data_IF_806852541677
#
_entry.id   IF_806852541677
#
_cell.length_a   1.000
_cell.length_b   1.000
_cell.length_c   1.000
_cell.angle_alpha   90.00
_cell.angle_beta   90.00
_cell.angle_gamma   90.00
#
_symmetry.space_group_name_H-M   'P 1'
#
loop_
_entity.id
_entity.type
_entity.pdbx_description
1 polymer ?
#
# COMPACT_ATOMS: atom_id res chain seq x y z
N UNK A 1 30.87 48.47 -26.41
CA UNK A 1 30.53 48.46 -27.99
C UNK A 1 29.40 48.13 -28.54
N UNK A 2 28.88 48.60 -29.58
CA UNK A 2 27.29 48.11 -30.34
C UNK A 2 27.48 47.62 -31.37
N UNK A 3 26.86 46.57 -31.62
CA UNK A 3 26.89 45.48 -32.98
C UNK A 3 27.31 46.46 -34.07
N UNK A 4 26.56 47.90 -34.02
CA UNK A 4 27.17 48.66 -35.52
C UNK A 4 28.69 48.84 -35.23
N UNK A 5 29.39 48.37 -34.39
CA UNK A 5 31.11 48.91 -34.40
C UNK A 5 31.73 47.72 -34.41
N UNK A 6 30.97 46.72 -34.36
CA UNK A 6 31.49 44.60 -34.94
C UNK A 6 31.91 44.85 -36.30
N UNK A 7 32.62 43.68 -36.43
CA UNK A 7 32.66 43.19 -38.04
C UNK A 7 31.42 42.26 -38.25
N UNK A 8 30.58 42.73 -39.70
CA UNK A 8 29.40 42.16 -39.80
C UNK A 8 29.21 40.51 -39.71
N UNK A 9 30.71 40.10 -40.28
CA UNK A 9 30.96 38.48 -40.71
C UNK A 9 30.61 38.16 -39.42
N UNK A 10 31.28 38.65 -38.12
CA UNK A 10 31.43 37.98 -36.87
C UNK A 10 29.83 38.36 -36.07
N UNK A 11 29.06 39.28 -36.66
CA UNK A 11 27.74 39.40 -36.21
C UNK A 11 27.12 38.13 -36.64
N UNK A 12 26.81 38.19 -37.55
CA UNK A 12 26.03 36.64 -38.58
C UNK A 12 26.54 35.42 -38.03
N UNK A 13 28.16 35.14 -37.45
CA UNK A 13 28.39 33.66 -37.25
C UNK A 13 27.71 33.73 -36.04
N UNK A 14 27.77 34.81 -35.39
CA UNK A 14 27.10 35.45 -33.74
C UNK A 14 25.69 34.41 -33.74
N UNK A 15 24.61 35.42 -34.64
CA UNK A 15 23.30 34.93 -34.60
C UNK A 15 23.74 33.35 -34.82
N UNK A 16 24.30 32.63 -36.07
CA UNK A 16 23.64 31.60 -36.72
C UNK A 16 24.24 30.54 -35.37
N UNK A 17 25.26 30.88 -34.78
CA UNK A 17 25.24 30.27 -33.56
C UNK A 17 24.68 29.65 -32.32
N UNK A 18 23.84 31.44 -32.13
CA UNK A 18 23.15 31.73 -31.11
C UNK A 18 21.57 30.71 -31.70
N UNK A 19 21.27 30.82 -33.04
CA UNK A 19 20.05 30.11 -33.75
C UNK A 19 20.10 28.40 -33.81
N UNK A 20 21.81 28.44 -34.06
CA UNK A 20 21.66 26.83 -33.59
C UNK A 20 21.76 26.27 -32.16
N UNK A 21 22.42 26.73 -31.59
CA UNK A 21 21.86 26.56 -29.81
C UNK A 21 20.38 26.46 -29.26
N UNK A 22 19.45 27.20 -29.86
CA UNK A 22 18.13 27.25 -29.58
C UNK A 22 17.20 26.55 -30.37
N UNK A 23 17.93 26.25 -31.77
CA UNK A 23 17.56 24.86 -31.95
C UNK A 23 17.50 23.68 -31.97
N UNK A 24 18.97 23.05 -31.74
CA UNK A 24 19.70 22.13 -31.50
C UNK A 24 19.58 21.67 -30.13
N UNK A 25 20.08 22.18 -29.09
CA UNK A 25 19.93 22.13 -27.45
C UNK A 25 19.16 21.21 -27.24
N UNK A 26 19.69 20.12 -26.98
CA UNK A 26 18.16 19.54 -26.06
C UNK A 26 18.53 19.68 -24.40
N UNK A 27 16.83 19.07 -23.83
CA UNK A 27 17.24 19.25 -22.60
C UNK A 27 18.10 18.29 -21.82
N UNK A 28 18.72 18.49 -20.78
CA UNK A 28 19.56 18.21 -20.10
C UNK A 28 18.47 17.10 -19.28
N UNK A 29 19.40 15.85 -19.11
CA UNK A 29 18.90 14.55 -19.09
C UNK A 29 19.52 13.38 -18.39
N UNK A 30 19.45 13.26 -17.15
CA UNK A 30 20.38 11.58 -16.75
C UNK A 30 20.02 10.33 -17.30
N UNK A 31 20.24 9.31 -16.42
CA UNK A 31 20.20 7.71 -17.11
C UNK A 31 18.53 7.29 -16.79
N UNK A 32 17.71 6.92 -17.39
CA UNK A 32 16.71 6.31 -17.55
C UNK A 32 15.59 7.70 -18.21
N UNK A 33 15.94 8.15 -18.80
CA UNK A 33 15.30 9.71 -19.70
C UNK A 33 14.56 10.40 -18.51
N UNK A 34 15.47 10.68 -18.08
CA UNK A 34 14.94 11.67 -16.33
C UNK A 34 15.44 13.26 -16.97
N UNK A 35 14.53 14.19 -17.10
CA UNK A 35 14.81 15.56 -17.54
C UNK A 35 15.32 16.34 -16.37
N UNK A 36 16.47 17.13 -16.37
CA UNK A 36 17.02 17.61 -15.04
C UNK A 36 16.11 19.60 -15.57
N UNK A 37 15.52 19.68 -14.04
CA UNK A 37 14.99 20.55 -14.18
C UNK A 37 15.51 21.58 -12.89
N UNK A 38 14.71 22.82 -12.00
CA UNK A 38 15.78 23.44 -11.29
C UNK A 38 16.16 23.17 -10.07
N UNK A 39 14.91 21.91 -9.20
CA UNK A 39 15.34 21.31 -8.23
C UNK A 39 16.17 20.24 -8.03
N UNK A 40 16.35 19.30 -9.13
CA UNK A 40 17.08 18.18 -9.84
C UNK A 40 18.73 18.77 -9.75
N UNK A 41 18.84 19.93 -10.69
CA UNK A 41 19.83 20.68 -11.40
C UNK A 41 20.24 21.15 -9.15
N UNK A 42 20.00 21.28 -8.91
CA UNK A 42 20.14 21.93 -7.43
C UNK A 42 20.97 20.78 -6.27
N UNK A 43 20.31 19.73 -6.55
CA UNK A 43 20.99 18.23 -6.14
C UNK A 43 21.93 17.57 -6.82
N UNK A 44 21.93 18.13 -8.25
CA UNK A 44 23.35 17.92 -8.61
C UNK A 44 24.76 18.50 -8.65
N UNK A 45 24.68 19.62 -8.52
CA UNK A 45 25.28 20.98 -8.39
C UNK A 45 26.08 20.28 -6.52
N UNK A 46 24.90 20.47 -5.59
CA UNK A 46 25.39 20.22 -4.61
C UNK A 46 26.24 18.65 -4.09
N UNK A 47 25.51 17.43 -5.11
CA UNK A 47 26.14 16.63 -4.22
C UNK A 47 27.87 16.47 -5.43
N UNK A 48 28.20 17.10 -6.18
CA UNK A 48 29.28 17.44 -7.13
C UNK A 48 30.27 18.08 -6.38
N UNK A 49 29.79 19.39 -6.22
CA UNK A 49 30.83 20.35 -4.73
C UNK A 49 30.71 19.86 -3.43
N UNK A 50 30.05 19.10 -2.84
CA UNK A 50 30.66 18.45 -2.06
C UNK A 50 31.23 17.14 -1.78
N UNK A 51 31.28 16.58 -2.83
CA UNK A 51 32.44 15.51 -3.19
C UNK A 51 33.49 15.94 -3.93
N UNK A 52 33.96 17.03 -4.59
CA UNK A 52 35.03 18.01 -4.41
C UNK A 52 35.49 18.18 -3.44
N UNK A 53 34.66 18.98 -2.77
CA UNK A 53 35.21 19.74 -1.30
C UNK A 53 35.43 18.90 -0.31
N UNK A 54 35.12 17.44 -0.32
CA UNK A 54 35.56 16.30 0.33
C UNK A 54 36.70 15.52 -0.17
N UNK A 55 37.76 16.04 -1.27
CA UNK A 55 38.14 15.31 -1.86
C UNK A 55 38.37 14.15 -3.10
N UNK A 56 36.63 13.58 -2.87
CA UNK A 56 36.42 12.52 -3.75
C UNK A 56 36.25 13.23 -5.08
N UNK A 57 35.75 12.27 -6.39
CA UNK A 57 35.66 12.36 -7.49
C UNK A 57 33.89 12.53 -7.55
N UNK A 58 33.57 13.15 -8.16
CA UNK A 58 32.55 13.59 -8.90
C UNK A 58 31.62 12.01 -9.46
N UNK A 59 30.40 11.65 -8.97
CA UNK A 59 30.00 10.12 -9.65
C UNK A 59 29.23 11.06 -10.02
N UNK A 60 28.49 10.16 -11.31
CA UNK A 60 27.00 10.69 -11.76
C UNK A 60 26.52 9.56 -11.31
N UNK A 61 26.84 8.42 -11.09
CA UNK A 61 26.11 7.64 -10.11
C UNK A 61 25.28 7.88 -9.10
N UNK A 62 26.36 8.37 -7.91
CA UNK A 62 26.05 8.85 -6.90
C UNK A 62 25.24 10.06 -6.73
N UNK A 63 25.13 10.76 -8.07
CA UNK A 63 24.13 11.74 -8.11
C UNK A 63 23.02 11.45 -8.18
N UNK A 64 22.88 10.25 -9.22
CA UNK A 64 21.51 9.98 -9.70
C UNK A 64 20.52 9.22 -8.50
N UNK A 65 21.50 8.68 -7.56
CA UNK A 65 21.21 7.84 -6.41
C UNK A 65 20.63 8.65 -5.18
N UNK A 66 21.33 9.52 -5.27
CA UNK A 66 21.06 10.84 -4.48
C UNK A 66 19.86 11.57 -4.45
N UNK A 67 19.84 11.85 -5.75
CA UNK A 67 18.45 11.95 -6.53
C UNK A 67 17.12 11.14 -6.16
N UNK A 68 17.48 10.31 -6.55
CA UNK A 68 16.15 9.08 -6.37
C UNK A 68 16.11 9.24 -4.72
N UNK A 69 16.94 9.06 -3.78
CA UNK A 69 16.27 9.07 -2.44
C UNK A 69 15.38 10.02 -2.03
N UNK A 70 15.88 11.59 -2.38
CA UNK A 70 15.26 12.80 -2.27
C UNK A 70 13.52 12.49 -2.72
N UNK A 71 13.43 12.39 -3.99
CA UNK A 71 12.27 12.47 -4.86
C UNK A 71 11.35 11.55 -4.48
N UNK A 72 11.93 9.87 -4.80
CA UNK A 72 10.98 8.72 -3.78
C UNK A 72 10.51 9.13 -2.46
N UNK A 73 11.45 9.44 -1.51
CA UNK A 73 10.72 10.02 -0.20
C UNK A 73 9.69 10.84 -0.63
N UNK A 74 10.01 12.20 -0.75
CA UNK A 74 8.75 13.07 -1.32
C UNK A 74 7.41 11.75 -1.82
N UNK A 75 7.72 11.74 -3.16
CA UNK A 75 6.81 10.67 -3.28
C UNK A 75 6.07 9.48 -2.79
N UNK A 76 6.56 8.67 -1.57
CA UNK A 76 5.91 8.20 -0.56
C UNK A 76 5.25 9.25 0.28
N UNK A 77 5.35 10.59 0.50
CA UNK A 77 4.55 11.04 1.69
C UNK A 77 3.35 11.66 0.54
N UNK A 78 3.40 11.71 -0.85
CA UNK A 78 2.48 12.67 -1.99
C UNK A 78 1.60 11.57 -1.80
N UNK A 79 1.77 10.25 -2.22
CA UNK A 79 0.83 9.23 -2.00
C UNK A 79 0.54 8.84 -0.91
N UNK A 80 0.52 8.90 0.39
CA UNK A 80 0.32 8.58 1.57
C UNK A 80 -1.35 10.11 1.54
N UNK A 81 -0.89 11.35 1.43
CA UNK A 81 -1.48 12.21 1.66
C UNK A 81 -2.44 12.01 0.64
N UNK A 82 -2.31 11.23 -0.48
CA UNK A 82 -3.21 11.31 -1.31
C UNK A 82 -4.14 10.14 -0.89
N UNK A 83 -4.08 9.20 -0.69
CA UNK A 83 -4.72 8.27 0.24
C UNK A 83 -5.44 9.08 1.29
N UNK A 84 -4.87 9.09 2.52
CA UNK A 84 -5.74 10.02 3.52
C UNK A 84 -6.86 11.38 2.93
N UNK A 85 -6.62 11.71 2.41
CA UNK A 85 -7.21 13.13 1.48
C UNK A 85 -8.67 12.17 0.69
N UNK A 86 -8.33 11.10 0.27
CA UNK A 86 -9.30 9.81 -0.57
C UNK A 86 -10.40 9.45 0.55
N UNK A 87 -10.22 9.00 1.80
CA UNK A 87 -10.35 8.44 2.73
C UNK A 87 -11.31 8.97 3.65
N UNK A 88 -11.03 10.85 3.76
CA UNK A 88 -11.53 11.42 4.39
C UNK A 88 -12.48 11.85 3.36
N UNK A 89 -12.61 12.01 2.23
CA UNK A 89 -13.43 12.72 1.40
C UNK A 89 -14.68 11.51 1.44
N UNK A 90 -14.34 10.14 0.94
CA UNK A 90 -15.21 8.93 0.53
C UNK A 90 -15.76 8.43 1.79
N UNK A 91 -15.14 7.93 3.14
CA UNK A 91 -15.47 7.05 4.21
C UNK A 91 -16.53 7.91 5.06
N UNK A 92 -18.00 7.40 4.95
CA UNK A 92 -18.94 7.85 5.83
C UNK A 92 -18.82 6.74 7.27
N UNK A 93 -18.37 7.19 8.45
CA UNK A 93 -18.69 6.56 9.74
C UNK A 93 -19.88 6.45 10.28
N UNK A 94 -20.67 5.66 10.71
CA UNK A 94 -20.12 4.00 10.55
C UNK A 94 -20.53 3.47 9.08
N UNK A 95 -19.52 2.72 8.31
CA UNK A 95 -19.93 2.33 7.59
C UNK A 95 -21.39 1.08 7.62
N UNK A 96 -22.31 0.87 6.44
CA UNK A 96 -23.23 -0.33 6.66
C UNK A 96 -22.40 -1.50 6.63
N UNK A 97 -21.40 -1.74 5.84
CA UNK A 97 -21.04 -3.47 5.87
C UNK A 97 -19.17 -3.07 5.99
N UNK A 98 -18.34 -4.09 6.28
CA UNK A 98 -16.90 -4.08 6.70
C UNK A 98 -16.62 -4.05 5.31
N UNK A 99 -17.61 -4.96 4.15
CA UNK A 99 -17.12 -4.77 3.00
C UNK A 99 -16.61 -3.50 1.92
N UNK A 100 -17.85 -2.87 2.44
CA UNK A 100 -18.12 -1.08 2.02
C UNK A 100 -16.94 0.01 2.36
N UNK A 101 -16.13 -0.34 3.61
CA UNK A 101 -15.12 0.64 4.19
C UNK A 101 -13.94 -0.73 3.32
N UNK A 102 -13.62 -1.47 3.32
CA UNK A 102 -12.74 -2.73 2.74
C UNK A 102 -12.20 -1.75 0.77
N UNK A 103 -13.59 -2.00 0.16
CA UNK A 103 -13.29 -1.53 -1.30
C UNK A 103 -13.10 0.08 -1.11
N UNK A 104 -13.40 0.44 -0.50
CA UNK A 104 -12.85 2.33 -0.66
C UNK A 104 -11.57 2.39 0.35
N UNK A 105 -10.94 1.29 0.76
CA UNK A 105 -9.33 1.55 1.60
C UNK A 105 -8.74 0.88 -0.32
N UNK A 106 -9.30 -0.16 -0.79
CA UNK A 106 -8.68 -0.62 -1.96
C UNK A 106 -8.42 -0.27 -3.25
N UNK A 107 -9.65 1.09 -3.58
CA UNK A 107 -9.34 1.96 -4.14
C UNK A 107 -8.45 3.30 -4.10
N UNK A 108 -8.38 3.33 -2.92
CA UNK A 108 -7.75 4.91 -2.56
C UNK A 108 -6.09 4.30 -2.21
N UNK A 109 -5.78 3.10 -1.70
CA UNK A 109 -4.60 2.56 -1.59
C UNK A 109 -4.12 1.91 -3.60
N UNK A 110 -4.95 1.74 -4.10
CA UNK A 110 -4.36 1.53 -5.77
C UNK A 110 -3.97 3.23 -6.31
N UNK A 111 -5.25 4.26 -5.85
CA UNK A 111 -4.78 5.71 -6.64
C UNK A 111 -3.18 5.97 -5.95
N UNK A 112 -3.41 5.46 -4.87
CA UNK A 112 -2.11 6.09 -3.85
C UNK A 112 -0.78 5.33 -4.26
N UNK A 113 -0.70 4.35 -4.93
CA UNK A 113 0.32 3.51 -5.23
C UNK A 113 0.50 4.07 -6.45
N UNK A 114 -0.49 4.57 -7.42
CA UNK A 114 -0.57 4.93 -8.72
C UNK A 114 0.33 6.07 -8.76
N UNK A 115 -0.17 7.44 -7.67
CA UNK A 115 0.40 8.31 -7.40
C UNK A 115 2.25 7.91 -7.29
N UNK A 116 2.59 7.11 -6.59
CA UNK A 116 3.73 6.87 -6.04
C UNK A 116 4.94 6.23 -7.39
N UNK A 117 4.14 5.67 -8.11
CA UNK A 117 4.93 4.89 -9.19
C UNK A 117 5.28 6.20 -10.13
N UNK A 118 4.47 7.28 -10.33
CA UNK A 118 4.40 7.96 -11.17
C UNK A 118 5.68 9.00 -11.44
N UNK A 119 5.94 9.57 -8.72
CA UNK A 119 6.81 10.00 -9.02
C UNK A 119 7.96 9.73 -8.21
N UNK A 120 8.29 8.77 -8.57
CA UNK A 120 9.34 7.52 -7.95
C UNK A 120 10.12 7.19 -9.40
N UNK A 121 11.51 7.43 -9.16
CA UNK A 121 12.41 6.36 -10.35
C UNK A 121 13.61 6.17 -9.64
N UNK A 122 14.56 5.43 -10.61
CA UNK A 122 15.53 4.36 -9.91
C UNK A 122 16.08 3.51 -8.37
N UNK A 123 15.09 2.46 -8.97
CA UNK A 123 15.56 1.52 -7.57
C UNK A 123 16.54 0.36 -7.68
N UNK A 124 17.84 1.36 -7.71
CA UNK A 124 19.01 0.24 -8.16
C UNK A 124 19.42 -0.43 -6.98
N UNK A 125 19.43 -2.10 -7.31
CA UNK A 125 19.96 -2.91 -5.49
C UNK A 125 19.05 -4.25 -5.81
N UNK A 126 17.49 -4.20 -6.11
CA UNK A 126 16.54 -4.86 -5.37
C UNK A 126 16.27 -4.40 -4.00
N UNK A 127 17.10 -3.76 -3.12
CA UNK A 127 16.80 -3.41 -1.53
C UNK A 127 15.05 -3.28 -1.34
N UNK A 128 14.83 -2.49 -2.47
CA UNK A 128 13.36 -2.27 -2.09
C UNK A 128 12.55 -3.74 -2.88
N UNK A 129 13.27 -4.43 -3.15
CA UNK A 129 12.55 -5.66 -3.52
C UNK A 129 12.59 -7.05 -2.66
N UNK A 130 13.75 -6.84 -1.80
CA UNK A 130 14.18 -7.67 -0.88
C UNK A 130 13.63 -7.67 0.73
N UNK A 131 13.21 -5.63 0.77
CA UNK A 131 12.68 -5.57 2.03
C UNK A 131 11.36 -5.56 2.16
N UNK A 132 10.37 -5.74 1.09
CA UNK A 132 9.30 -6.08 0.78
C UNK A 132 8.66 -7.44 0.84
N UNK A 133 10.08 -8.60 0.51
CA UNK A 133 9.90 -9.68 0.49
C UNK A 133 10.36 -10.13 2.32
N UNK A 134 11.07 -9.66 2.54
CA UNK A 134 11.51 -9.82 4.16
C UNK A 134 10.36 -9.29 4.84
N UNK A 135 9.33 -8.22 4.62
CA UNK A 135 8.34 -7.50 5.52
C UNK A 135 7.02 -8.46 5.07
N UNK A 136 6.96 -8.87 4.26
CA UNK A 136 6.01 -10.32 3.92
C UNK A 136 6.12 -11.08 4.44
N UNK A 137 7.67 -11.88 4.54
CA UNK A 137 7.55 -12.97 5.58
C UNK A 137 7.75 -12.35 6.62
N UNK A 138 7.97 -11.54 7.50
CA UNK A 138 7.73 -10.82 8.88
C UNK A 138 6.22 -10.45 9.09
N UNK A 139 5.38 -9.82 8.35
CA UNK A 139 3.92 -9.59 7.96
C UNK A 139 3.24 -10.73 8.15
N UNK A 140 3.34 -11.57 7.20
CA UNK A 140 3.19 -13.10 7.30
C UNK A 140 3.34 -13.75 8.54
N UNK A 141 4.31 -13.62 8.76
CA UNK A 141 4.56 -14.79 10.12
C UNK A 141 4.12 -13.84 11.73
N UNK A 142 4.12 -12.27 11.54
CA UNK A 142 3.49 -11.52 12.58
C UNK A 142 1.72 -12.03 12.36
N UNK A 143 1.02 -11.60 11.14
CA UNK A 143 0.09 -11.82 11.47
C UNK A 143 -0.70 -13.57 11.63
N UNK A 144 0.01 -14.43 11.22
CA UNK A 144 0.07 -15.72 11.35
C UNK A 144 0.54 -15.70 13.21
N UNK A 145 1.28 -15.61 13.85
CA UNK A 145 1.54 -15.62 15.35
C UNK A 145 0.27 -14.60 16.09
N UNK A 146 0.07 -13.58 15.28
CA UNK A 146 -1.35 -12.56 16.03
C UNK A 146 -2.42 -13.97 15.82
N UNK A 147 -2.66 -14.66 15.17
CA UNK A 147 -3.94 -15.46 14.70
C UNK A 147 -3.52 -16.33 15.29
N UNK A 148 -2.28 -16.95 15.66
CA UNK A 148 -1.97 -17.98 16.79
C UNK A 148 -2.59 -17.20 18.07
N UNK A 149 -1.79 -16.61 18.47
CA UNK A 149 -1.79 -16.26 19.79
C UNK A 149 -3.55 -15.80 19.93
N UNK A 150 -4.12 -15.53 19.19
CA UNK A 150 -5.60 -15.01 19.23
C UNK A 150 -6.50 -16.40 18.81
N UNK A 151 -6.04 -17.14 18.41
CA UNK A 151 -6.50 -18.74 18.44
C UNK A 151 -5.97 -20.02 19.78
N UNK A 152 -4.66 -19.09 20.54
CA UNK A 152 -4.21 -19.52 21.82
C UNK A 152 -5.13 -19.26 22.51
N UNK A 153 -5.53 -18.17 22.79
CA UNK A 153 -5.99 -17.17 23.81
C UNK A 153 -7.83 -17.45 23.47
N UNK A 154 -8.25 -17.71 22.60
CA UNK A 154 -9.45 -18.13 21.89
C UNK A 154 -9.64 -19.83 22.71
N UNK A 155 -9.02 -20.19 22.22
CA UNK A 155 -9.03 -21.93 22.99
C UNK A 155 -8.77 -22.01 24.14
N UNK A 156 -7.94 -21.13 24.71
CA UNK A 156 -7.69 -20.83 26.58
C UNK A 156 -9.36 -20.63 26.66
N UNK A 157 -9.59 -19.66 26.40
CA UNK A 157 -10.76 -19.41 27.23
C UNK A 157 -12.17 -20.39 26.45
N UNK A 158 -11.98 -20.95 25.68
CA UNK A 158 -12.80 -22.02 25.46
C UNK A 158 -12.27 -23.13 26.30
N UNK A 159 -11.21 -23.50 26.88
CA UNK A 159 -11.11 -24.59 27.80
C UNK A 159 -11.37 -23.88 28.79
N UNK A 160 -11.05 -22.38 29.24
CA UNK A 160 -11.42 -21.96 30.42
C UNK A 160 -13.41 -21.88 30.56
N UNK A 161 -13.63 -21.43 29.81
CA UNK A 161 -15.57 -22.27 29.48
C UNK A 161 -15.88 -23.40 30.10
N UNK A 162 -15.32 -24.39 29.34
CA UNK A 162 -14.86 -25.71 29.32
C UNK A 162 -14.89 -26.28 31.10
N UNK A 163 -13.80 -25.86 31.72
CA UNK A 163 -13.15 -25.74 32.66
C UNK A 163 -13.69 -25.23 33.71
N UNK A 164 -14.58 -23.87 33.49
CA UNK A 164 -15.27 -23.25 34.65
C UNK A 164 -16.88 -24.37 34.36
N UNK A 165 -17.41 -25.32 33.68
CA UNK A 165 -18.10 -26.21 34.28
C UNK A 165 -17.67 -27.65 34.74
N UNK A 166 -16.20 -27.34 35.33
CA UNK A 166 -15.13 -28.63 36.12
C UNK A 166 -14.33 -28.34 36.98
N UNK A 167 -14.82 -28.22 38.07
CA UNK A 167 -14.24 -27.19 38.76
C UNK A 167 -12.22 -27.47 39.09
N UNK A 168 -11.90 -26.60 39.56
CA UNK A 168 -10.26 -26.18 40.21
C UNK A 168 -9.22 -26.02 39.88
N UNK A 169 -8.86 -25.14 39.87
CA UNK A 169 -7.14 -24.28 40.17
C UNK A 169 -6.33 -23.77 39.05
N UNK A 170 -5.91 -22.91 39.87
CA UNK A 170 -4.41 -21.46 38.94
C UNK A 170 -3.25 -22.14 38.22
N UNK A 171 -2.80 -21.42 37.90
CA UNK A 171 -1.35 -20.81 37.39
C UNK A 171 -1.28 -19.74 36.50
N UNK A 172 -0.45 -18.77 36.68
CA UNK A 172 -0.33 -17.60 36.36
C UNK A 172 1.35 -17.47 35.05
N UNK A 173 1.00 -16.81 34.11
CA UNK A 173 3.04 -16.68 33.53
C UNK A 173 2.85 -15.53 32.53
N UNK A 174 3.62 -14.48 32.90
CA UNK A 174 4.34 -13.16 31.91
C UNK A 174 4.72 -13.53 30.97
N UNK A 175 4.48 -12.90 30.20
CA UNK A 175 5.55 -12.54 28.74
C UNK A 175 5.87 -10.99 28.63
N UNK A 176 6.73 -10.39 28.76
CA UNK A 176 7.33 -9.47 28.04
C UNK A 176 7.52 -8.93 27.07
N UNK A 177 7.31 -7.42 26.41
CA UNK A 177 7.39 -6.79 25.13
C UNK A 177 8.91 -6.75 24.43
N UNK A 178 9.33 -7.22 23.81
CA UNK A 178 10.54 -6.49 23.31
C UNK A 178 10.08 -5.16 21.68
N UNK A 179 10.17 -4.21 22.12
CA UNK A 179 10.10 -2.95 20.95
C UNK A 179 11.51 -3.03 20.23
N UNK A 180 11.48 -3.43 19.16
CA UNK A 180 11.90 -2.76 18.09
C UNK A 180 11.99 -1.78 17.36
N UNK A 181 12.20 -0.75 17.05
CA UNK A 181 12.53 0.34 16.32
C UNK A 181 13.40 0.33 15.39
N UNK A 182 13.24 -0.17 14.00
CA UNK A 182 14.19 0.42 12.44
C UNK A 182 13.49 1.62 12.41
N UNK A 183 14.34 2.88 11.92
CA UNK A 183 14.50 3.77 11.10
C UNK A 183 15.03 3.74 10.05
N UNK A 184 14.14 3.59 8.70
CA UNK A 184 14.78 3.84 7.41
C UNK A 184 13.91 4.07 6.02
N UNK A 185 14.15 5.10 6.00
CA UNK A 185 12.81 5.52 4.77
C UNK A 185 13.28 4.79 3.52
N UNK A 186 12.14 3.60 3.12
CA UNK A 186 11.62 2.89 2.15
C UNK A 186 10.85 2.64 1.40
N UNK A 187 10.68 2.15 0.45
CA UNK A 187 9.05 2.17 -0.57
C UNK A 187 8.21 1.31 -0.13
N UNK A 188 8.92 0.24 1.10
CA UNK A 188 7.45 -0.85 1.75
C UNK A 188 7.27 -0.03 2.91
N UNK A 189 7.43 1.22 3.06
CA UNK A 189 6.82 2.03 3.91
C UNK A 189 5.63 2.42 3.07
N UNK A 190 5.51 2.99 1.91
CA UNK A 190 3.97 2.80 1.30
C UNK A 190 2.95 1.56 1.78
N UNK A 191 2.81 0.47 1.52
CA UNK A 191 2.36 -0.38 1.88
C UNK A 191 1.89 -0.74 3.50
N UNK A 192 3.37 -0.35 4.10
CA UNK A 192 3.35 -0.78 5.66
C UNK A 192 2.27 0.51 6.43
N UNK A 193 2.75 2.00 5.84
CA UNK A 193 1.88 3.05 6.37
C UNK A 193 0.43 2.57 5.97
N UNK A 194 0.05 1.99 4.56
CA UNK A 194 -1.56 2.42 3.97
C UNK A 194 -1.73 0.93 4.87
N UNK A 195 -1.61 0.14 5.39
CA UNK A 195 -2.23 -1.29 6.42
C UNK A 195 -1.99 -0.42 7.51
N UNK A 196 -1.24 -0.01 7.88
CA UNK A 196 -1.58 0.67 9.47
C UNK A 196 -2.91 1.87 9.38
N UNK A 197 -2.56 2.59 8.07
CA UNK A 197 -4.72 3.39 8.36
C UNK A 197 -5.46 2.65 8.29
N UNK A 198 -5.53 1.58 7.33
CA UNK A 198 -6.48 0.71 7.21
C UNK A 198 -6.86 0.37 8.40
N UNK A 199 -5.97 -0.89 9.44
CA UNK A 199 -6.22 -0.82 10.60
C UNK A 199 -6.71 0.42 11.40
N UNK A 200 -6.37 1.26 11.82
CA UNK A 200 -7.21 2.99 12.08
C UNK A 200 -8.48 3.18 11.83
N UNK A 201 -9.35 3.01 10.33
CA UNK A 201 -9.97 3.40 9.84
C UNK A 201 -10.66 2.12 10.48
N UNK A 202 -10.47 0.79 10.41
CA UNK A 202 -11.02 -0.52 10.91
C UNK A 202 -11.46 -0.08 12.51
N UNK A 203 -10.51 0.26 13.32
CA UNK A 203 -10.97 0.59 14.45
C UNK A 203 -12.23 1.88 15.06
N UNK A 204 -11.77 2.46 14.08
CA UNK A 204 -12.83 3.65 14.02
C UNK A 204 -14.25 3.70 13.92
N UNK A 205 -14.15 2.71 12.43
CA UNK A 205 -15.45 2.34 12.34
C UNK A 205 -16.15 0.89 13.04
N UNK A 206 -15.19 0.06 13.83
CA UNK A 206 -15.89 -1.06 14.84
C UNK A 206 -16.58 0.57 15.93
N UNK A 207 -15.29 1.68 16.67
CA UNK A 207 -15.98 2.63 17.70
C UNK A 207 -17.14 2.99 17.53
N UNK A 208 -17.74 3.96 15.60
CA UNK A 208 -18.76 4.55 15.45
C UNK A 208 -19.65 3.46 15.48
N UNK A 209 -20.08 2.51 14.92
CA UNK A 209 -20.80 1.50 15.12
C UNK A 209 -21.14 0.76 16.22
N UNK A 210 -20.19 0.93 17.27
CA UNK A 210 -20.32 -0.03 18.43
C UNK A 210 -21.55 1.28 19.75
N UNK A 211 -20.71 2.61 19.15
CA UNK A 211 -21.66 3.74 19.51
C UNK A 211 -23.08 4.14 19.48
N UNK A 212 -22.84 4.25 18.33
CA UNK A 212 -24.34 4.04 17.33
C UNK A 212 -25.40 3.35 18.25
N UNK A 213 -24.80 1.82 18.05
CA UNK A 213 -25.88 0.41 18.16
C UNK A 213 -26.19 0.95 19.96
N UNK A 214 -25.43 1.14 20.72
CA UNK A 214 -25.60 1.32 22.15
C UNK A 214 -26.62 2.36 21.96
N UNK A 215 -26.47 3.83 21.22
CA UNK A 215 -27.77 4.41 21.07
C UNK A 215 -29.00 4.21 21.03
N UNK A 216 -29.43 3.65 19.79
CA UNK A 216 -30.38 2.97 19.57
C UNK A 216 -30.92 1.94 20.15
N UNK A 217 -30.24 1.36 21.05
CA UNK A 217 -30.34 0.26 21.62
C UNK A 217 -31.31 1.04 22.86
N UNK A 218 -30.42 1.85 23.57
CA UNK A 218 -30.76 2.78 24.79
C UNK A 218 -32.23 3.84 24.45
N UNK A 219 -32.37 4.38 22.98
CA UNK A 219 -33.61 4.71 22.73
C UNK A 219 -34.87 4.06 22.40
N UNK A 220 -34.52 2.57 21.74
CA UNK A 220 -35.33 1.69 20.91
C UNK A 220 -35.96 1.43 22.20
N UNK A 221 -35.33 0.34 23.46
CA UNK A 221 -35.32 -0.42 24.36
C UNK A 221 -36.02 0.73 25.93
N UNK A 222 -35.62 1.98 26.01
CA UNK A 222 -35.90 2.77 27.00
C UNK A 222 -37.42 2.54 27.54
N UNK A 223 -38.48 2.59 26.70
CA UNK A 223 -39.54 2.05 26.99
C UNK A 223 -39.76 0.60 27.50
N UNK A 224 -39.30 -0.32 27.43
CA UNK A 224 -39.63 -1.44 27.90
C UNK A 224 -38.56 -2.03 29.46
N UNK A 225 -37.65 -1.04 29.68
CA UNK A 225 -36.71 -0.76 30.48
C UNK A 225 -37.19 -0.41 32.13
N UNK A 226 -37.91 0.68 31.42
CA UNK A 226 -39.26 1.80 32.70
C UNK A 226 -40.35 0.57 32.89
N UNK A 227 -41.17 0.04 31.97
CA UNK A 227 -42.56 -0.50 31.84
C UNK A 227 -41.88 -2.42 32.80
N UNK A 228 -40.61 -2.96 32.68
CA UNK A 228 -40.04 -3.54 33.82
C UNK A 228 -39.99 -3.44 35.14
N UNK A 229 -39.37 -1.79 35.29
CA UNK A 229 -38.88 -1.43 36.51
C UNK A 229 -40.35 -0.99 37.08
N UNK A 230 -41.38 -1.02 36.31
CA UNK A 230 -42.93 -0.59 37.25
C UNK A 230 -43.37 -1.73 37.58
N UNK A 231 -42.83 -2.53 37.07
CA UNK A 231 -43.74 -4.33 37.26
C UNK A 231 -44.83 -4.93 36.28
N UNK A 232 -44.82 -3.92 34.82
CA UNK A 232 -46.03 -4.38 34.65
C UNK A 232 -46.20 -5.40 34.03
N UNK A 233 -44.84 -6.27 34.06
CA UNK A 233 -44.81 -7.47 33.70
C UNK A 233 -45.12 -8.92 34.12
N UNK A 234 -45.01 -8.01 35.94
CA UNK A 234 -45.15 -9.30 36.81
C UNK A 234 -46.69 -9.76 37.00
N UNK A 235 -47.22 -9.49 36.48
CA UNK A 235 -48.65 -9.60 36.57
C UNK A 235 -49.51 -11.09 35.12
N UNK A 236 -49.75 -11.72 35.73
CA UNK A 236 -50.70 -13.33 35.45
C UNK A 236 -50.65 -12.93 33.75
N UNK A 237 -49.85 -13.73 32.95
CA UNK A 237 -49.69 -13.55 31.17
C UNK A 237 -48.64 -12.49 31.14
N UNK A 238 -47.64 -12.01 31.90
CA UNK A 238 -47.04 -11.10 31.83
C UNK A 238 -45.67 -11.28 30.79
N UNK A 239 -45.45 -12.67 30.74
CA UNK A 239 -44.25 -13.30 30.41
C UNK A 239 -44.91 -13.16 28.64
N UNK A 240 -45.53 -13.49 28.22
CA UNK A 240 -46.09 -13.64 27.01
C UNK A 240 -46.05 -12.13 26.39
N UNK A 241 -46.55 -11.24 27.04
CA UNK A 241 -46.40 -9.73 26.41
C UNK A 241 -45.15 -9.26 26.23
N UNK A 242 -44.37 -9.64 27.20
CA UNK A 242 -42.57 -9.32 27.55
C UNK A 242 -42.25 -10.00 26.02
N UNK A 243 -42.14 -10.82 25.70
CA UNK A 243 -41.83 -11.55 24.34
C UNK A 243 -42.31 -10.61 23.12
N UNK A 244 -43.70 -10.50 23.28
CA UNK A 244 -43.74 -9.84 21.96
C UNK A 244 -43.34 -8.49 21.80
N UNK A 245 -43.13 -7.92 23.11
CA UNK A 245 -42.70 -6.72 23.02
C UNK A 245 -41.15 -6.61 22.40
N UNK A 246 -40.67 -7.36 23.21
CA UNK A 246 -39.23 -7.98 22.80
C UNK A 246 -39.10 -7.76 21.39
N UNK A 247 -39.78 -8.81 20.67
CA UNK A 247 -39.43 -9.20 19.36
C UNK A 247 -39.82 -8.10 18.71
N UNK A 248 -40.86 -7.38 19.12
CA UNK A 248 -41.32 -5.90 18.06
C UNK A 248 -39.81 -4.88 18.39
N UNK A 249 -39.30 -4.57 19.16
CA UNK A 249 -38.52 -3.65 19.89
C UNK A 249 -37.14 -4.54 18.85
N UNK A 250 -36.98 -5.47 18.87
CA UNK A 250 -35.81 -6.23 18.03
C UNK A 250 -35.99 -5.89 16.58
N UNK A 251 -36.90 -6.11 16.08
CA UNK A 251 -37.44 -5.63 14.78
C UNK A 251 -37.59 -3.89 14.46
N UNK A 252 -37.65 -3.47 15.10
CA UNK A 252 -37.07 -1.97 14.90
C UNK A 252 -35.89 -1.30 14.92
N UNK A 253 -35.05 -2.01 15.79
CA UNK A 253 -33.83 -2.20 15.66
C UNK A 253 -32.77 -2.69 14.48
N UNK A 254 -33.57 -4.11 13.81
CA UNK A 254 -33.14 -4.70 12.91
C UNK A 254 -33.23 -3.45 11.64
N UNK A 255 -34.28 -2.82 11.55
CA UNK A 255 -34.80 -2.06 10.44
C UNK A 255 -34.12 -0.61 10.63
N UNK A 256 -33.31 -0.25 11.70
CA UNK A 256 -32.84 1.15 11.24
C UNK A 256 -31.27 1.03 10.49
N UNK A 257 -31.00 1.89 9.60
CA UNK A 257 -29.99 2.21 8.79
C UNK A 257 -28.32 2.17 9.45
N UNK A 258 -27.43 2.10 8.92
CA UNK A 258 -25.90 2.59 9.03
C UNK A 258 -25.87 1.91 10.41
N UNK A 259 -26.40 0.82 11.13
CA UNK A 259 -25.97 0.98 12.36
C UNK A 259 -24.63 0.08 12.49
N UNK A 260 -23.86 -0.49 11.52
CA UNK A 260 -22.56 -0.80 10.55
C UNK A 260 -22.29 -2.22 11.54
N UNK A 261 -21.00 -2.48 11.52
CA UNK A 261 -20.35 -3.94 11.49
C UNK A 261 -20.64 -4.22 13.24
N UNK A 262 -20.71 -3.61 14.11
CA UNK A 262 -21.20 -4.05 15.73
C UNK A 262 -22.66 -4.57 15.88
N UNK A 263 -23.76 -4.18 14.88
CA UNK A 263 -25.20 -4.60 15.38
C UNK A 263 -25.46 -5.25 16.00
N UNK A 264 -24.61 -6.83 15.68
CA UNK A 264 -25.76 -8.42 16.32
C UNK A 264 -24.81 -8.20 17.45
N UNK A 265 -23.19 -7.85 17.45
CA UNK A 265 -22.74 -8.02 18.74
C UNK A 265 -23.60 -7.05 19.78
N UNK A 266 -23.43 -5.86 19.59
CA UNK A 266 -24.07 -4.93 20.75
C UNK A 266 -25.94 -5.37 20.84
N UNK A 267 -26.51 -5.87 20.12
CA UNK A 267 -27.78 -6.61 20.23
C UNK A 267 -27.37 -7.58 21.07
N UNK A 268 -27.19 -8.67 21.11
CA UNK A 268 -26.64 -9.75 21.81
C UNK A 268 -26.61 -9.57 23.24
N UNK A 269 -25.35 -8.66 23.29
CA UNK A 269 -24.81 -8.44 24.88
C UNK A 269 -25.72 -7.59 25.31
N UNK A 270 -26.98 -6.52 24.87
CA UNK A 270 -27.62 -6.61 25.17
C UNK A 270 -28.97 -7.46 25.52
N UNK A 271 -29.22 -8.41 25.03
CA UNK A 271 -30.11 -9.26 25.27
C UNK A 271 -29.82 -10.49 26.51
N UNK A 272 -28.41 -10.50 26.60
CA UNK A 272 -28.08 -11.63 27.54
C UNK A 272 -27.46 -10.90 28.88
N UNK A 273 -28.07 -9.29 29.10
CA UNK A 273 -27.94 -8.75 29.90
C UNK A 273 -28.98 -8.96 30.74
N UNK A 274 -30.45 -8.86 29.64
CA UNK A 274 -31.54 -9.00 30.36
C UNK A 274 -32.24 -10.45 30.66
N UNK A 275 -31.38 -11.55 30.48
CA UNK A 275 -31.87 -12.48 30.25
C UNK A 275 -32.36 -13.14 31.90
N UNK A 276 -31.97 -12.75 32.70
CA UNK A 276 -31.97 -13.10 34.34
C UNK A 276 -33.19 -12.26 34.98
N UNK A 277 -33.97 -11.45 34.07
CA UNK A 277 -35.14 -10.18 34.21
C UNK A 277 -36.27 -11.22 33.66
N UNK A 278 -35.62 -11.36 32.20
CA UNK A 278 -36.81 -12.48 31.50
C UNK A 278 -37.16 -13.84 32.42
N UNK A 279 -36.04 -14.56 32.95
CA UNK A 279 -36.18 -15.67 33.41
C UNK A 279 -37.11 -15.48 35.00
N UNK A 280 -37.03 -14.21 35.88
CA UNK A 280 -37.67 -13.99 36.97
C UNK A 280 -39.05 -13.67 36.86
N UNK A 281 -39.43 -13.23 35.44
CA UNK A 281 -40.49 -13.37 34.74
C UNK A 281 -41.70 -14.28 34.51
N UNK A 282 -40.29 -15.24 33.78
CA UNK A 282 -40.85 -16.68 33.68
C UNK A 282 -41.89 -17.78 34.54
N UNK A 283 -40.59 -16.99 35.24
CA UNK A 283 -40.72 -17.91 36.79
C UNK A 283 -41.97 -17.58 37.64
N UNK A 284 -41.95 -16.38 37.49
CA UNK A 284 -43.42 -15.68 38.32
C UNK A 284 -44.44 -15.89 37.42
N UNK A 285 -44.71 -15.88 36.23
CA UNK A 285 -46.18 -16.03 35.54
C UNK A 285 -47.08 -17.18 36.13
N UNK A 286 -47.99 -17.38 36.36
CA UNK A 286 -48.81 -18.14 37.21
C UNK A 286 -50.15 -19.17 35.58
N UNK A 287 -50.08 -18.22 34.56
CA UNK A 287 -51.05 -18.93 33.62
C UNK A 287 -50.01 -19.76 32.56
N UNK A 288 -48.75 -20.42 33.10
CA UNK A 288 -47.90 -21.33 32.51
C UNK A 288 -47.91 -22.40 33.37
N UNK A 289 -48.24 -23.62 33.14
CA UNK A 289 -47.71 -24.72 33.74
C UNK A 289 -46.14 -24.99 33.09
N UNK A 290 -46.02 -25.74 34.66
CA UNK A 290 -44.35 -26.56 34.72
C UNK A 290 -43.48 -26.61 33.67
N UNK A 291 -44.54 -27.32 32.45
CA UNK A 291 -44.09 -28.30 30.95
C UNK A 291 -44.06 -26.84 30.27
N UNK A 292 -44.83 -26.15 30.18
CA UNK A 292 -44.85 -25.24 29.49
C UNK A 292 -43.58 -23.94 29.80
N UNK A 293 -43.22 -24.08 31.23
CA UNK A 293 -42.16 -23.42 31.32
C UNK A 293 -40.94 -23.90 31.31
N UNK A 294 -40.77 -25.28 30.66
CA UNK A 294 -39.38 -26.26 30.18
C UNK A 294 -39.46 -25.99 29.08
N UNK A 295 -40.22 -25.97 28.19
CA UNK A 295 -40.61 -25.81 27.10
C UNK A 295 -39.60 -24.35 26.50
N UNK A 296 -40.16 -23.34 27.34
CA UNK A 296 -40.00 -22.02 27.42
C UNK A 296 -38.11 -21.84 27.21
N UNK A 297 -37.96 -22.65 28.75
CA UNK A 297 -36.19 -22.35 28.66
C UNK A 297 -35.29 -23.25 27.58
N UNK A 298 -35.98 -24.56 27.19
CA UNK A 298 -35.12 -24.92 26.53
C UNK A 298 -35.09 -24.09 24.75
N UNK A 299 -36.27 -23.81 24.35
CA UNK A 299 -36.51 -22.65 23.41
C UNK A 299 -35.54 -21.41 23.37
N UNK A 300 -35.11 -21.00 24.90
CA UNK A 300 -34.87 -19.78 24.84
C UNK A 300 -32.66 -19.98 25.18
N UNK A 301 -32.89 -21.07 25.50
CA UNK A 301 -31.41 -21.74 25.20
C UNK A 301 -31.02 -22.46 23.70
N UNK A 302 -32.15 -22.76 22.97
CA UNK A 302 -31.76 -23.21 21.43
C UNK A 302 -31.19 -21.67 20.66
N UNK A 303 -32.41 -20.72 20.77
CA UNK A 303 -32.41 -19.27 20.09
C UNK A 303 -30.79 -19.02 20.91
N UNK A 304 -30.23 -18.79 22.16
CA UNK A 304 -28.93 -18.37 22.84
C UNK A 304 -27.84 -19.35 21.82
N UNK A 305 -27.94 -20.45 21.36
CA UNK A 305 -26.99 -21.21 21.04
C UNK A 305 -26.86 -21.01 19.24
N UNK A 306 -27.79 -20.88 19.04
CA UNK A 306 -28.19 -20.33 17.41
C UNK A 306 -27.31 -18.72 17.23
N UNK A 307 -27.87 -17.90 18.18
CA UNK A 307 -26.94 -16.34 18.77
C UNK A 307 -26.12 -16.67 18.38
N UNK A 308 -25.24 -17.56 19.00
CA UNK A 308 -24.14 -17.63 19.49
C UNK A 308 -23.20 -18.24 18.27
N UNK A 309 -23.79 -19.18 17.58
CA UNK A 309 -23.18 -19.42 16.56
C UNK A 309 -23.55 -18.76 15.06
N UNK A 310 -24.34 -17.54 14.88
CA UNK A 310 -24.25 -16.75 13.75
C UNK A 310 -23.43 -15.67 14.28
N UNK A 311 -23.00 -15.05 15.56
CA UNK A 311 -21.72 -13.93 15.95
C UNK A 311 -20.63 -14.97 15.60
N UNK A 312 -20.19 -16.39 15.93
CA UNK A 312 -19.26 -16.94 14.94
C UNK A 312 -19.22 -16.89 13.64
N UNK A 313 -20.05 -17.23 12.73
CA UNK A 313 -20.10 -17.33 11.40
C UNK A 313 -19.75 -15.76 11.13
N UNK A 314 -20.41 -14.68 11.57
CA UNK A 314 -19.89 -13.47 11.04
C UNK A 314 -18.54 -13.16 11.51
N UNK A 315 -17.93 -13.72 12.51
CA UNK A 315 -16.44 -13.28 12.70
C UNK A 315 -15.40 -13.53 11.87
N UNK A 316 -16.15 -14.96 11.55
CA UNK A 316 -15.24 -15.84 10.41
C UNK A 316 -15.38 -15.45 8.93
N UNK A 317 -16.45 -14.60 8.74
CA UNK A 317 -16.66 -14.27 7.58
C UNK A 317 -15.75 -12.72 7.68
N UNK A 318 -15.66 -12.22 8.52
CA UNK A 318 -15.04 -10.87 8.68
C UNK A 318 -14.18 -10.86 8.13
N UNK A 319 -13.08 -12.09 9.01
CA UNK A 319 -11.84 -12.31 9.16
C UNK A 319 -11.43 -13.20 7.82
N UNK A 320 -11.88 -13.82 7.03
CA UNK A 320 -12.07 -14.24 5.30
C UNK A 320 -12.04 -12.73 5.01
N UNK A 321 -12.74 -11.60 5.17
CA UNK A 321 -13.22 -10.79 4.23
C UNK A 321 -11.44 -9.76 3.82
N UNK A 322 -11.13 -9.58 5.68
CA UNK A 322 -9.55 -9.10 5.19
C UNK A 322 -8.55 -9.84 4.88
N UNK A 323 -8.93 -11.27 5.22
CA UNK A 323 -7.15 -12.17 4.46
C UNK A 323 -7.46 -11.68 3.09
N UNK A 324 -8.59 -12.09 2.72
CA UNK A 324 -8.88 -11.73 1.00
C UNK A 324 -8.43 -10.43 0.64
N UNK A 325 -8.89 -9.59 1.24
CA UNK A 325 -8.38 -8.24 0.80
C UNK A 325 -6.51 -7.77 0.92
N UNK A 326 -6.29 -8.02 2.28
CA UNK A 326 -4.63 -8.03 2.57
C UNK A 326 -4.11 -9.09 0.89
N UNK A 327 -4.60 -10.14 0.39
CA UNK A 327 -4.14 -10.89 -0.46
C UNK A 327 -4.14 -10.12 -2.04
N UNK A 328 -5.50 -8.87 -2.15
CA UNK A 328 -5.74 -8.56 -3.43
C UNK A 328 -5.06 -7.46 -3.15
N UNK A 329 -4.32 -6.65 -2.15
CA UNK A 329 -3.80 -5.91 -1.96
C UNK A 329 -2.57 -5.84 -2.62
N UNK A 330 -1.78 -7.11 -2.17
CA UNK A 330 -0.53 -7.33 -2.20
C UNK A 330 -0.77 -7.92 -3.59
N UNK A 331 -1.47 -8.50 -4.00
CA UNK A 331 -1.15 -9.34 -5.80
C UNK A 331 -1.17 -7.56 -6.48
N UNK A 332 -2.45 -6.46 -6.53
CA UNK A 332 -2.19 -5.13 -6.76
C UNK A 332 -1.05 -4.83 -7.21
N UNK A 333 0.27 -4.43 -6.05
CA UNK A 333 1.09 -3.98 -5.48
C UNK A 333 2.03 -4.32 -6.58
N UNK A 334 2.29 -6.16 -6.84
CA UNK A 334 3.17 -6.93 -7.30
C UNK A 334 2.96 -6.73 -9.10
N UNK A 335 1.73 -6.39 -9.46
CA UNK A 335 1.45 -6.53 -10.39
C UNK A 335 1.98 -5.03 -11.38
N UNK A 336 1.58 -3.73 -10.68
CA UNK A 336 2.13 -2.56 -10.78
C UNK A 336 4.12 -1.96 -10.46
N UNK A 337 4.43 -3.10 -9.49
CA UNK A 337 5.97 -3.23 -9.58
C UNK A 337 6.38 -3.73 -10.84
N UNK A 338 5.77 -5.05 -11.20
CA UNK A 338 6.04 -6.00 -12.52
C UNK A 338 6.13 -4.72 -14.03
N UNK A 339 4.92 -4.05 -13.91
CA UNK A 339 4.78 -3.46 -14.97
C UNK A 339 5.97 -2.36 -14.96
N UNK A 340 6.39 -1.72 -13.82
CA UNK A 340 7.32 -0.52 -14.20
C UNK A 340 8.81 -0.72 -14.20
N UNK A 341 9.10 -2.34 -13.53
CA UNK A 341 10.33 -3.10 -14.16
C UNK A 341 10.46 -3.17 -15.28
N UNK A 342 9.25 -3.27 -16.01
CA UNK A 342 9.47 -3.66 -17.85
C UNK A 342 9.30 -2.72 -18.25
N UNK A 343 8.63 -1.43 -17.85
CA UNK A 343 9.25 -0.34 -18.58
C UNK A 343 10.37 0.68 -18.70
N UNK A 344 11.13 0.27 -17.22
CA UNK A 344 12.41 0.81 -16.77
C UNK A 344 13.41 -0.18 -17.97
N UNK A 345 13.11 -1.43 -17.93
CA UNK A 345 13.91 -2.48 -18.78
C UNK A 345 14.46 -2.23 -19.91
N UNK A 346 12.87 -1.29 -20.60
CA UNK A 346 12.53 -1.40 -21.98
C UNK A 346 13.39 0.19 -22.05
N UNK A 347 13.41 0.97 -21.50
CA UNK A 347 14.09 2.56 -22.01
C UNK A 347 15.12 2.30 -21.35
N UNK A 348 16.24 1.32 -20.64
CA UNK A 348 17.32 1.30 -20.93
C UNK A 348 18.14 0.49 -22.17
N UNK A 349 17.45 -0.38 -22.54
CA UNK A 349 17.76 -1.12 -23.77
C UNK A 349 17.55 0.00 -25.22
N UNK A 350 16.22 0.63 -24.63
CA UNK A 350 16.16 1.94 -25.75
C UNK A 350 17.48 2.84 -25.52
N UNK A 351 18.25 3.32 -24.49
CA UNK A 351 19.43 4.22 -23.89
C UNK A 351 20.79 3.35 -24.85
N UNK A 352 20.65 1.89 -24.41
CA UNK A 352 21.98 1.37 -24.87
C UNK A 352 22.05 1.07 -26.49
N UNK A 353 21.02 0.95 -26.97
CA UNK A 353 20.62 1.18 -28.60
C UNK A 353 21.21 2.15 -29.06
N UNK A 354 20.76 3.28 -28.78
CA UNK A 354 21.01 4.93 -28.76
C UNK A 354 22.77 4.69 -28.35
N UNK A 355 23.43 4.66 -27.79
CA UNK A 355 24.49 4.90 -27.37
C UNK A 355 25.50 3.98 -28.42
N UNK A 356 25.06 2.66 -28.91
CA UNK A 356 25.98 1.92 -29.89
C UNK A 356 25.19 2.57 -31.49
N UNK A 357 24.36 2.96 -31.42
CA UNK A 357 24.60 3.69 -32.58
C UNK A 357 25.33 5.01 -32.49
N UNK A 358 25.21 6.04 -31.76
CA UNK A 358 26.08 7.00 -31.91
C UNK A 358 27.47 6.57 -31.83
N UNK A 359 28.24 5.33 -30.70
CA UNK A 359 28.99 4.71 -31.15
C UNK A 359 29.61 4.54 -32.69
N UNK A 360 28.57 3.53 -33.26
CA UNK A 360 28.51 3.43 -34.64
C UNK A 360 29.05 4.39 -35.82
N UNK A 361 28.30 5.38 -35.62
CA UNK A 361 28.21 6.68 -36.35
C UNK A 361 29.86 7.65 -36.19
N UNK A 362 29.74 7.37 -35.09
CA UNK A 362 31.66 8.03 -34.98
C UNK A 362 32.42 6.98 -35.55
N UNK A 363 32.56 6.16 -35.19
CA UNK A 363 33.55 4.76 -36.13
C UNK A 363 33.02 5.29 -37.56
N UNK A 364 32.30 5.15 -38.09
CA UNK A 364 32.00 5.45 -39.30
C UNK A 364 32.52 6.75 -39.68
N UNK A 365 32.45 7.91 -39.19
CA UNK A 365 32.51 9.17 -39.37
C UNK A 365 34.24 9.25 -39.12
N UNK A 366 35.04 8.42 -38.26
CA UNK A 366 36.40 8.36 -38.47
C UNK A 366 36.92 7.36 -39.74
N UNK A 367 36.05 6.44 -39.76
CA UNK A 367 36.51 5.69 -41.10
C UNK A 367 36.50 6.29 -42.53
N UNK A 368 35.36 7.25 -43.04
CA UNK A 368 35.88 8.10 -44.02
C UNK A 368 36.43 8.92 -43.80
N UNK A 369 37.02 9.87 -42.76
CA UNK A 369 38.12 10.34 -42.74
C UNK A 369 39.46 10.36 -43.23
N UNK A 370 39.88 8.76 -42.48
CA UNK A 370 41.08 7.99 -42.65
C UNK A 370 40.88 7.80 -44.18
N UNK A 371 39.43 7.41 -45.00
CA UNK A 371 39.89 6.92 -46.50
C UNK A 371 40.15 8.15 -47.33
N UNK A 372 39.06 9.13 -46.49
CA UNK A 372 39.89 10.41 -47.56
C UNK A 372 41.06 10.31 -47.87
N UNK A 373 41.63 10.48 -46.52
CA UNK A 373 43.06 11.05 -46.25
C UNK A 373 43.93 10.34 -47.08
N UNK A 374 43.68 8.98 -46.89
CA UNK A 374 44.73 7.59 -47.65
C UNK A 374 44.33 7.92 -49.18
N UNK A 375 43.09 8.18 -49.91
CA UNK A 375 42.98 8.65 -51.47
C UNK A 375 43.75 9.94 -51.90
N UNK A 376 44.06 11.08 -51.29
CA UNK A 376 44.94 12.24 -50.64
C UNK A 376 46.33 11.65 -50.70
N UNK A 377 46.63 10.42 -50.22
CA UNK A 377 48.22 10.27 -49.98
C UNK A 377 48.76 9.53 -51.10
N UNK A 378 47.51 8.78 -51.97
CA UNK A 378 47.74 7.81 -53.10
C UNK A 378 48.10 8.49 -54.28
N UNK A 379 47.34 9.92 -54.48
CA UNK A 379 47.33 10.84 -55.26
C UNK A 379 48.77 11.33 -55.48
N UNK A 380 48.91 12.14 -54.37
CA UNK A 380 50.30 12.70 -53.82
C UNK A 380 51.38 11.74 -54.04
N UNK A 381 51.52 9.87 -53.91
CA UNK A 381 52.81 9.26 -53.90
C UNK A 381 53.32 8.26 -52.98
N UNK A 382 52.36 9.15 -52.05
CA UNK A 382 53.10 8.33 -50.42
C UNK A 382 52.16 7.27 -50.36
N UNK A 383 52.57 5.95 -50.68
CA UNK A 383 52.73 4.62 -50.97
C UNK A 383 52.79 4.03 -49.74
N UNK A 384 53.84 4.64 -49.05
CA UNK A 384 53.87 3.84 -47.44
C UNK A 384 53.14 4.24 -46.58
N UNK A 385 52.90 5.59 -46.32
CA UNK A 385 52.02 5.91 -45.75
C UNK A 385 50.34 5.48 -45.54
N UNK A 386 49.98 5.47 -47.18
CA UNK A 386 48.39 4.98 -47.42
C UNK A 386 49.04 3.70 -47.14
N UNK A 387 49.45 2.93 -47.21
CA UNK A 387 49.40 1.17 -46.36
C UNK A 387 49.30 0.87 -45.40
N UNK A 388 49.98 2.43 -44.57
CA UNK A 388 50.08 1.96 -43.16
C UNK A 388 48.32 2.31 -42.73
N UNK A 389 48.01 3.55 -43.13
CA UNK A 389 46.75 4.07 -42.94
C UNK A 389 45.53 2.68 -43.35
N UNK A 390 45.69 2.57 -44.82
CA UNK A 390 45.01 1.18 -44.51
C UNK A 390 44.49 0.04 -43.53
N UNK A 391 45.76 -0.20 -43.09
CA UNK A 391 45.98 -1.47 -41.96
C UNK A 391 45.40 -0.63 -41.08
N UNK A 392 45.70 0.45 -39.85
CA UNK A 392 44.74 0.85 -38.94
C UNK A 392 43.28 1.03 -39.75
N UNK A 393 42.53 1.34 -41.04
CA UNK A 393 41.33 1.24 -41.20
C UNK A 393 40.79 -0.10 -40.81
N UNK A 394 41.41 -1.27 -41.11
CA UNK A 394 41.08 -2.96 -41.44
C UNK A 394 40.93 -2.91 -39.93
N UNK A 395 42.18 -2.70 -39.13
CA UNK A 395 41.58 -2.74 -37.48
C UNK A 395 40.69 -2.06 -37.12
N UNK A 396 40.06 -0.68 -37.38
CA UNK A 396 39.21 -0.43 -36.62
C UNK A 396 37.82 -1.13 -36.73
N UNK A 397 37.54 -1.46 -38.39
CA UNK A 397 36.40 -2.29 -38.63
C UNK A 397 36.54 -3.71 -37.80
N UNK A 398 37.72 -4.12 -37.62
CA UNK A 398 37.51 -5.36 -36.99
C UNK A 398 37.64 -5.40 -35.59
N UNK A 399 38.12 -4.03 -34.91
CA UNK A 399 37.61 -3.76 -33.30
C UNK A 399 35.43 -3.67 -33.32
N UNK A 400 35.49 -3.46 -33.91
CA UNK A 400 34.08 -3.02 -34.22
C UNK A 400 33.22 -4.44 -34.90
N UNK A 401 33.39 -5.05 -35.68
CA UNK A 401 32.87 -6.57 -35.23
C UNK A 401 33.20 -7.23 -34.08
N UNK A 402 34.09 -7.29 -33.43
CA UNK A 402 33.90 -7.93 -31.80
C UNK A 402 32.99 -6.71 -30.98
N UNK A 403 32.86 -5.53 -30.72
CA UNK A 403 32.31 -5.01 -29.72
C UNK A 403 30.65 -5.46 -30.32
N UNK A 404 29.79 -5.50 -31.44
CA UNK A 404 28.72 -5.91 -31.67
C UNK A 404 28.39 -7.11 -31.17
N UNK A 405 29.15 -7.93 -31.01
CA UNK A 405 28.70 -9.43 -30.72
C UNK A 405 29.18 -9.60 -29.29
N UNK A 406 29.93 -8.63 -28.54
CA UNK A 406 29.45 -8.81 -27.19
C UNK A 406 28.35 -7.83 -26.79
N UNK A 407 27.48 -6.70 -27.09
CA UNK A 407 26.45 -6.13 -26.60
C UNK A 407 25.14 -7.00 -27.35
N UNK A 408 24.98 -7.74 -27.61
CA UNK A 408 23.50 -8.69 -28.02
C UNK A 408 23.48 -10.13 -26.90
N UNK A 409 24.64 -9.78 -25.70
CA UNK A 409 24.61 -10.79 -25.10
C UNK A 409 23.74 -10.71 -23.51
N UNK A 410 23.31 -9.21 -23.86
CA UNK A 410 23.12 -9.14 -22.06
C UNK A 410 21.62 -9.10 -22.25
#
# INVERSE_FOLDING_TARGET
MHDDELDPEFIQQAADFCSYIFTNSKVKSLSGGIHVNGPRLETLVMTYVDAISSGDLPCMENAVLALAQIENSAAVQKAIAHYDQQMAQKVKLPTETLQELLDLHMASEKEASEVFMKNSFKDVGHLFQKELAIENSAAVQKAVAHYDRQMGNINASIKLAISAMNFSSKEKGTSVERQDQEEGCGPAEVPAQLAKRRDDFCKENMKASSDRCSALLKDIFYPLEEDIKQGIYSKPGGYRLLMQTMNELKKKYLQEPRKGIQSEEVLQTYLRSKESVIDAVLQTDQTLTKREKLIEVQRVKAESAEAAAKMLEEMQKKKEQMMEEEEKSYQEHVKQLTEKMEQERAQLMVEQERALALKLEVYNGITLSLKQEQALLLKEGFQNESRQLQREIENLKNNMAGSRKKCILI
#
